data_IF_924793162713
#
_entry.id   IF_924793162713
#
_cell.length_a   1.000
_cell.length_b   1.000
_cell.length_c   1.000
_cell.angle_alpha   90.00
_cell.angle_beta   90.00
_cell.angle_gamma   90.00
#
_symmetry.space_group_name_H-M   'P 1'
#
loop_
_entity.id
_entity.type
_entity.pdbx_description
1 polymer ?
#
# COMPACT_ATOMS: atom_id res chain seq x y z
N UNK A 1 -14.66 -9.28 -23.76
CA UNK A 1 -13.39 -8.68 -22.72
C UNK A 1 -12.77 -9.55 -21.71
N UNK A 2 -11.60 -9.61 -21.31
CA UNK A 2 -10.81 -10.40 -20.25
C UNK A 2 -10.57 -9.67 -18.81
N UNK A 3 -10.75 -10.02 -18.12
CA UNK A 3 -10.16 -9.61 -16.75
C UNK A 3 -9.34 -10.36 -16.32
N UNK A 4 -8.35 -9.80 -15.63
CA UNK A 4 -6.61 -10.27 -14.62
C UNK A 4 -7.29 -9.51 -13.14
N UNK A 5 -7.41 -10.32 -12.28
CA UNK A 5 -7.26 -10.10 -11.09
C UNK A 5 -5.91 -10.60 -10.55
N UNK A 6 -5.59 -9.92 -9.36
CA UNK A 6 -4.05 -10.21 -9.02
C UNK A 6 -4.64 -10.39 -7.42
N UNK A 7 -4.45 -11.12 -6.81
CA UNK A 7 -4.18 -11.16 -5.27
C UNK A 7 -3.43 -12.45 -4.94
N UNK A 8 -2.11 -11.99 -3.90
CA UNK A 8 -1.17 -12.22 -3.10
C UNK A 8 -1.34 -13.70 -2.35
N UNK A 9 -3.19 -13.48 -1.76
CA UNK A 9 -3.40 -14.09 -1.16
C UNK A 9 -3.89 -15.58 -1.55
N UNK A 10 -3.35 -16.82 -0.55
CA UNK A 10 -4.29 -17.72 -1.10
C UNK A 10 -5.61 -18.26 -1.03
N UNK A 11 -6.34 -18.04 0.06
CA UNK A 11 -7.44 -17.57 0.52
C UNK A 11 -8.71 -16.60 -0.20
N UNK A 12 -7.58 -15.88 -1.62
CA UNK A 12 -8.56 -15.44 -2.05
C UNK A 12 -8.99 -16.34 -3.68
N UNK A 13 -8.60 -17.28 -3.56
CA UNK A 13 -8.61 -18.45 -4.65
C UNK A 13 -10.16 -19.13 -4.40
N UNK A 14 -10.61 -19.27 -3.14
CA UNK A 14 -12.05 -19.46 -2.91
C UNK A 14 -13.31 -18.63 -3.59
N UNK A 15 -12.77 -17.47 -3.58
CA UNK A 15 -13.71 -16.53 -4.33
C UNK A 15 -13.54 -16.35 -5.91
N UNK A 16 -12.50 -16.68 -6.34
CA UNK A 16 -12.56 -17.04 -8.23
C UNK A 16 -13.77 -17.46 -8.80
N UNK A 17 -14.58 -16.26 -9.79
CA UNK A 17 -15.47 -16.61 -9.92
C UNK A 17 -15.36 -17.76 -11.10
N UNK A 18 -16.27 -18.66 -11.50
CA UNK A 18 -16.30 -19.78 -12.59
C UNK A 18 -16.53 -19.12 -14.03
N UNK A 19 -16.02 -18.02 -14.70
CA UNK A 19 -15.90 -17.18 -15.83
C UNK A 19 -14.97 -17.74 -16.75
N UNK A 20 -14.82 -17.73 -17.73
CA UNK A 20 -13.36 -18.07 -18.78
C UNK A 20 -12.98 -16.45 -19.00
N UNK A 21 -13.79 -15.63 -18.25
CA UNK A 21 -13.08 -13.92 -18.66
C UNK A 21 -12.31 -13.49 -17.63
N UNK A 22 -12.40 -14.68 -16.48
CA UNK A 22 -11.41 -13.53 -15.30
C UNK A 22 -10.63 -15.59 -15.58
N UNK A 23 -8.86 -14.64 -15.53
CA UNK A 23 -8.07 -14.76 -15.46
C UNK A 23 -7.70 -14.63 -13.55
N UNK A 24 -7.45 -15.44 -12.86
CA UNK A 24 -6.82 -15.50 -11.29
C UNK A 24 -5.48 -15.17 -11.65
N UNK A 25 -4.55 -13.99 -11.03
CA UNK A 25 -3.08 -14.32 -10.76
C UNK A 25 -2.58 -14.42 -9.57
N UNK A 26 -2.43 -15.50 -8.74
CA UNK A 26 -2.12 -15.70 -7.26
C UNK A 26 -0.46 -14.91 -7.39
N UNK A 27 -0.34 -13.53 -7.35
CA UNK A 27 0.73 -13.11 -7.25
C UNK A 27 0.57 -11.73 -6.96
N UNK A 28 1.91 -10.91 -6.69
CA UNK A 28 1.63 -9.50 -6.20
C UNK A 28 1.44 -8.36 -7.49
N UNK A 29 0.94 -7.85 -7.38
CA UNK A 29 0.38 -6.67 -8.87
C UNK A 29 1.50 -5.84 -9.07
N UNK A 30 2.86 -5.75 -8.29
CA UNK A 30 4.17 -5.53 -9.15
C UNK A 30 4.53 -6.04 -10.14
N UNK A 31 4.40 -7.23 -10.42
CA UNK A 31 4.14 -8.25 -11.78
C UNK A 31 3.69 -7.63 -13.15
N UNK A 32 2.62 -6.92 -12.89
CA UNK A 32 1.39 -6.39 -13.80
C UNK A 32 1.64 -6.67 -15.29
N UNK A 33 2.56 -6.68 -15.98
CA UNK A 33 3.27 -5.95 -17.07
C UNK A 33 3.78 -8.11 -17.34
N UNK A 34 4.31 -8.32 -16.84
CA UNK A 34 4.59 -9.55 -16.80
C UNK A 34 4.01 -10.36 -17.11
N UNK A 35 2.67 -10.71 -15.85
CA UNK A 35 1.69 -11.18 -16.03
C UNK A 35 0.80 -11.24 -17.19
N UNK A 36 0.50 -9.72 -17.76
CA UNK A 36 -0.15 -9.32 -19.01
C UNK A 36 0.83 -10.47 -20.07
N UNK A 37 1.23 -10.08 -20.17
CA UNK A 37 2.48 -11.15 -21.39
C UNK A 37 2.39 -12.34 -21.40
N UNK A 38 2.62 -12.63 -20.14
CA UNK A 38 2.22 -14.32 -19.85
C UNK A 38 0.67 -15.49 -20.40
N UNK A 39 -0.23 -14.35 -19.87
CA UNK A 39 -1.43 -14.22 -20.48
C UNK A 39 -1.77 -14.07 -22.11
N UNK A 40 -0.71 -13.25 -22.81
CA UNK A 40 -0.80 -12.79 -24.01
C UNK A 40 -1.40 -11.46 -24.59
N UNK A 41 -1.66 -10.67 -23.39
CA UNK A 41 -1.96 -9.28 -23.20
C UNK A 41 -0.48 -8.37 -23.28
N UNK A 42 -0.88 -7.18 -24.03
CA UNK A 42 0.34 -6.29 -24.25
C UNK A 42 -0.26 -5.02 -23.45
N UNK A 43 -1.78 -4.56 -23.63
CA UNK A 43 -2.48 -3.64 -23.58
C UNK A 43 -3.60 -3.70 -22.69
N UNK A 44 -3.84 -3.07 -21.51
CA UNK A 44 -5.31 -2.64 -20.87
C UNK A 44 -5.69 -1.74 -21.84
N UNK A 45 -7.70 -1.91 -21.13
CA UNK A 45 -8.17 -0.77 -21.88
C UNK A 45 -8.39 -0.04 -20.07
N UNK A 46 -8.34 -0.96 -19.17
CA UNK A 46 -8.58 -0.14 -17.45
C UNK A 46 -7.60 -0.70 -16.82
N UNK A 47 -7.53 -0.02 -15.72
CA UNK A 47 -6.79 -1.11 -13.97
C UNK A 47 -7.33 -0.03 -13.40
N UNK A 48 -7.82 -1.54 -12.41
CA UNK A 48 -8.67 -0.75 -11.03
C UNK A 48 -7.62 -1.11 -10.06
N UNK A 49 -7.14 -0.75 -9.20
CA UNK A 49 -5.77 -1.15 -7.95
C UNK A 49 -6.91 -0.92 -6.41
N UNK A 50 -7.53 -1.55 -5.92
CA UNK A 50 -7.87 -1.42 -4.73
C UNK A 50 -6.85 -1.07 -3.57
N UNK A 51 -6.01 -0.55 -2.86
CA UNK A 51 -4.52 -0.97 -2.30
C UNK A 51 -5.14 -1.25 -0.79
N UNK A 52 -4.24 -2.01 -0.43
CA UNK A 52 -3.86 -2.19 1.30
C UNK A 52 -4.14 -3.83 1.33
N UNK A 53 -4.33 -4.16 2.69
CA UNK A 53 -4.70 -5.41 3.26
C UNK A 53 -6.23 -5.74 3.04
N UNK A 54 -6.54 -6.86 2.83
CA UNK A 54 -7.66 -7.39 3.07
C UNK A 54 -8.68 -7.45 4.48
N UNK A 55 -10.37 -6.89 4.01
CA UNK A 55 -10.24 -7.40 5.87
C UNK A 55 -10.38 -8.88 6.64
N UNK A 56 -9.81 -9.80 5.77
CA UNK A 56 -10.03 -10.90 6.27
C UNK A 56 -7.91 -10.96 6.83
N UNK A 57 -7.33 -10.49 6.12
CA UNK A 57 -5.94 -10.10 6.91
C UNK A 57 -5.61 -10.16 7.91
N UNK A 58 -6.74 -8.78 8.39
CA UNK A 58 -7.20 -8.14 10.06
C UNK A 58 -7.94 -9.01 10.66
N UNK A 59 -8.41 -9.83 9.97
CA UNK A 59 -9.38 -10.56 10.90
C UNK A 59 -8.55 -12.12 11.90
N UNK A 60 -8.03 -12.40 10.93
CA UNK A 60 -7.09 -13.37 10.86
C UNK A 60 -6.07 -13.61 11.70
N UNK A 61 -5.95 -14.17 13.18
CA UNK A 61 -5.19 -14.10 14.49
C UNK A 61 -3.75 -14.65 14.01
N UNK A 62 -3.92 -15.77 13.23
CA UNK A 62 -2.07 -15.98 12.85
C UNK A 62 -1.13 -15.40 11.71
N UNK A 63 -1.51 -13.85 11.45
CA UNK A 63 -1.13 -13.44 9.90
C UNK A 63 -0.30 -12.33 10.86
N UNK A 64 -0.21 -12.03 12.15
CA UNK A 64 0.15 -10.95 12.69
C UNK A 64 0.19 -9.06 12.31
N UNK A 65 -0.64 -9.18 11.63
CA UNK A 65 -0.78 -7.38 10.76
C UNK A 65 -2.11 -6.92 11.93
N UNK A 66 -2.61 -7.20 12.86
CA UNK A 66 -3.08 -6.33 13.86
C UNK A 66 -2.82 -6.58 15.40
N UNK A 67 -2.28 -5.59 15.98
CA UNK A 67 -2.99 -6.14 17.14
C UNK A 67 -3.63 -5.85 18.20
N UNK A 68 -4.92 -6.68 17.76
CA UNK A 68 -6.22 -7.56 18.12
C UNK A 68 -5.49 -9.09 19.04
N UNK A 69 -4.16 -9.20 18.32
CA UNK A 69 -4.52 -11.11 17.91
C UNK A 69 -2.87 -11.24 18.21
N UNK A 70 -2.88 -12.47 19.23
CA UNK A 70 -1.20 -12.70 19.41
C UNK A 70 -0.87 -13.51 17.95
N UNK A 71 0.47 -13.01 17.58
CA UNK A 71 0.74 -13.34 16.16
C UNK A 71 2.82 -13.09 16.06
N UNK A 72 2.48 -14.64 15.32
CA UNK A 72 4.37 -14.23 15.32
C UNK A 72 4.80 -12.89 14.06
N UNK A 73 5.45 -12.76 15.30
CA UNK A 73 6.17 -10.85 14.30
C UNK A 73 7.51 -10.91 13.83
N UNK A 74 7.70 -10.92 11.89
CA UNK A 74 9.14 -10.99 11.54
C UNK A 74 9.69 -9.77 12.05
N UNK A 75 10.69 -9.61 13.27
CA UNK A 75 11.43 -8.11 13.66
C UNK A 75 12.78 -8.61 13.13
N UNK A 76 13.06 -9.36 12.15
CA UNK A 76 14.90 -9.58 11.49
C UNK A 76 15.49 -8.58 11.04
N UNK A 77 15.11 -7.28 11.26
CA UNK A 77 15.49 -5.68 10.66
C UNK A 77 16.73 -5.85 11.41
N UNK A 78 17.75 -5.62 10.96
CA UNK A 78 18.92 -5.14 12.19
C UNK A 78 19.91 -3.95 12.41
N UNK A 79 19.21 -2.88 11.67
CA UNK A 79 19.85 -1.28 11.97
C UNK A 79 19.23 -0.99 12.22
N UNK A 80 19.52 -0.16 13.50
CA UNK A 80 19.03 1.01 14.40
C UNK A 80 18.12 1.96 13.38
N UNK A 81 19.36 2.60 12.51
CA UNK A 81 19.16 4.09 11.72
C UNK A 81 17.86 3.48 10.79
N UNK A 82 18.30 2.34 9.75
CA UNK A 82 17.00 1.41 9.05
C UNK A 82 15.67 1.55 10.44
N UNK A 83 15.14 0.94 11.30
CA UNK A 83 13.98 1.29 12.28
C UNK A 83 13.54 2.24 12.13
N UNK A 84 14.73 3.52 12.69
CA UNK A 84 14.07 4.30 13.12
C UNK A 84 13.60 5.27 11.65
N UNK A 85 13.89 5.26 10.49
CA UNK A 85 13.47 5.96 9.29
C UNK A 85 12.53 5.47 8.67
N UNK A 86 12.03 3.62 9.11
CA UNK A 86 10.66 2.69 8.79
C UNK A 86 9.59 3.71 9.67
N UNK A 87 9.94 4.14 11.14
CA UNK A 87 9.03 4.02 12.01
C UNK A 87 8.76 6.09 11.73
N UNK A 88 9.39 6.66 11.42
CA UNK A 88 9.44 8.17 10.91
C UNK A 88 8.93 8.01 9.59
N UNK A 89 8.92 7.38 9.06
CA UNK A 89 8.70 7.83 7.62
C UNK A 89 7.12 6.88 6.68
N UNK A 90 7.02 5.40 7.49
CA UNK A 90 5.49 4.71 7.61
C UNK A 90 5.24 4.84 8.15
N UNK A 91 5.40 4.94 9.62
CA UNK A 91 4.39 5.57 10.88
C UNK A 91 4.18 6.76 10.94
N UNK A 92 4.72 7.56 10.67
CA UNK A 92 5.04 9.16 11.32
C UNK A 92 4.61 8.92 12.60
N UNK A 93 5.94 8.11 13.32
CA UNK A 93 5.58 7.92 14.82
C UNK A 93 7.01 9.44 14.96
N UNK A 94 6.38 10.15 15.76
CA UNK A 94 7.30 11.17 16.23
C UNK A 94 8.29 10.97 17.40
N UNK A 95 8.23 9.71 18.14
CA UNK A 95 9.36 9.58 19.13
C UNK A 95 9.74 8.73 18.55
N UNK A 96 10.01 7.76 17.22
CA UNK A 96 10.77 6.65 16.48
C UNK A 96 11.96 6.73 17.18
N UNK A 97 13.10 7.40 17.76
CA UNK A 97 14.38 7.18 18.06
C UNK A 97 14.01 6.28 19.80
N UNK A 98 13.02 6.85 20.67
CA UNK A 98 12.77 6.25 21.70
C UNK A 98 12.44 5.30 21.45
N UNK A 99 11.01 5.09 20.51
CA UNK A 99 10.58 3.33 20.30
C UNK A 99 11.96 2.67 19.78
N UNK A 100 12.44 2.85 18.85
CA UNK A 100 13.81 1.89 18.47
C UNK A 100 14.88 1.31 19.34
N UNK A 101 15.27 2.58 20.46
CA UNK A 101 15.77 2.27 21.60
C UNK A 101 15.41 0.76 22.25
N UNK A 102 13.96 1.41 22.91
CA UNK A 102 13.63 0.34 23.79
C UNK A 102 13.65 -1.13 22.76
N UNK A 103 13.14 -1.24 21.45
CA UNK A 103 12.89 -2.44 20.53
C UNK A 103 14.70 -3.09 20.90
N UNK A 104 15.60 -2.12 20.57
CA UNK A 104 17.32 -2.52 19.97
C UNK A 104 17.79 -3.22 21.46
N UNK A 105 17.35 -2.82 22.38
CA UNK A 105 17.93 -3.18 24.03
C UNK A 105 17.18 -4.45 24.42
N UNK A 106 15.78 -4.30 24.37
CA UNK A 106 14.86 -5.58 24.02
C UNK A 106 15.49 -6.83 23.63
N UNK A 107 15.86 -6.88 22.34
CA UNK A 107 16.09 -7.89 21.18
C UNK A 107 17.78 -8.55 21.65
N UNK A 108 18.77 -7.37 21.98
CA UNK A 108 19.86 -7.83 22.63
C UNK A 108 19.81 -8.85 23.88
N UNK A 109 18.23 -8.85 24.66
CA UNK A 109 18.25 -10.28 25.51
C UNK A 109 17.71 -11.52 25.16
N UNK A 110 16.63 -10.80 24.69
CA UNK A 110 15.57 -11.85 23.98
C UNK A 110 15.28 -11.94 22.56
N UNK A 111 14.93 -12.85 21.60
CA UNK A 111 13.92 -12.43 20.22
C UNK A 111 12.31 -11.90 20.65
N UNK A 112 11.72 -11.08 20.06
CA UNK A 112 10.99 -10.53 19.78
C UNK A 112 9.82 -11.49 18.53
N UNK A 113 8.95 -12.49 19.42
CA UNK A 113 8.85 -13.70 18.37
C UNK A 113 7.04 -13.19 18.24
N UNK A 114 6.19 -12.52 19.35
CA UNK A 114 5.25 -12.27 19.41
C UNK A 114 4.14 -10.71 19.22
N UNK A 115 3.43 -10.51 18.93
CA UNK A 115 2.48 -8.69 19.04
C UNK A 115 2.63 -8.76 20.74
N UNK A 116 1.91 -9.35 21.64
CA UNK A 116 2.27 -9.30 22.74
C UNK A 116 3.49 -8.94 23.74
N UNK A 117 4.60 -9.81 23.39
CA UNK A 117 5.74 -9.61 23.52
C UNK A 117 6.45 -7.98 22.96
N UNK A 118 6.37 -7.44 22.09
CA UNK A 118 6.31 -6.32 21.22
C UNK A 118 5.77 -5.25 22.21
N UNK A 119 4.90 -4.97 22.36
CA UNK A 119 3.79 -4.44 22.99
C UNK A 119 4.50 -4.08 24.01
N UNK A 120 4.49 -5.10 25.06
CA UNK A 120 5.04 -4.47 25.63
C UNK A 120 6.43 -3.63 26.12
N UNK A 121 7.46 -4.27 25.47
CA UNK A 121 8.31 -3.43 25.20
C UNK A 121 7.81 -2.18 24.78
N UNK A 122 7.83 -1.66 24.10
CA UNK A 122 7.17 -0.11 23.33
C UNK A 122 6.03 0.29 24.19
N UNK A 123 5.59 0.02 25.04
CA UNK A 123 4.32 0.00 26.04
C UNK A 123 4.95 1.68 26.81
N UNK A 124 6.35 1.96 26.82
CA UNK A 124 6.80 2.97 27.97
C UNK A 124 6.78 4.14 26.49
N UNK A 125 7.21 3.85 25.20
CA UNK A 125 6.65 4.96 24.28
C UNK A 125 5.21 5.26 23.89
N UNK A 126 4.08 4.78 24.38
CA UNK A 126 2.66 4.69 23.84
C UNK A 126 1.94 5.91 24.85
N UNK A 127 1.34 6.79 24.37
CA UNK A 127 0.95 8.09 24.61
C UNK A 127 -0.89 7.29 25.48
N UNK A 128 -1.05 7.55 26.37
CA UNK A 128 -1.72 7.12 27.42
C UNK A 128 -3.52 7.33 26.51
N UNK A 129 -3.30 8.87 25.79
CA UNK A 129 -4.49 9.33 25.37
C UNK A 129 -4.93 8.91 23.88
N UNK A 130 -3.62 8.13 23.29
CA UNK A 130 -3.68 7.64 21.87
C UNK A 130 -3.32 6.48 21.50
N UNK A 131 -3.58 5.64 22.53
CA UNK A 131 -2.84 4.32 22.62
C UNK A 131 -3.35 3.64 20.84
N UNK A 132 -4.24 3.93 20.64
CA UNK A 132 -4.85 2.80 19.64
C UNK A 132 -4.15 3.61 17.85
N UNK A 133 -4.51 4.57 17.84
CA UNK A 133 -3.68 5.66 16.90
C UNK A 133 -2.27 5.43 16.95
N UNK A 134 -1.71 5.17 17.84
CA UNK A 134 0.06 5.09 17.66
C UNK A 134 0.67 3.61 17.81
N UNK A 135 -0.28 2.66 18.16
CA UNK A 135 0.23 1.25 17.81
C UNK A 135 -0.50 0.99 16.03
N UNK A 136 -1.63 1.47 15.60
CA UNK A 136 -1.89 1.58 14.27
C UNK A 136 -0.74 2.30 13.46
N UNK A 137 0.12 3.27 13.71
CA UNK A 137 1.12 3.72 13.07
C UNK A 137 1.91 2.67 13.52
N UNK A 138 2.62 2.45 14.45
CA UNK A 138 3.63 1.47 14.35
C UNK A 138 3.55 -0.16 13.51
N UNK A 139 2.87 -0.42 13.71
CA UNK A 139 1.96 -1.99 12.85
C UNK A 139 2.29 -1.11 11.19
N UNK A 140 1.45 -0.16 10.62
CA UNK A 140 1.17 0.02 9.70
C UNK A 140 3.17 0.25 9.04
N UNK A 141 3.69 1.13 9.82
CA UNK A 141 5.47 1.14 9.72
C UNK A 141 6.02 -0.69 8.94
N UNK A 142 5.97 -1.61 10.01
CA UNK A 142 6.11 -2.62 9.95
C UNK A 142 5.75 -2.83 8.68
N UNK A 143 4.29 -3.14 8.51
CA UNK A 143 3.88 -4.32 7.51
C UNK A 143 4.15 -3.33 6.01
N UNK A 144 4.25 -2.23 5.94
CA UNK A 144 4.58 -1.20 4.91
C UNK A 144 6.00 -2.30 4.01
N UNK A 145 7.26 -1.63 5.75
CA UNK A 145 8.39 -2.63 4.72
C UNK A 145 8.25 -3.47 4.85
N UNK A 146 8.14 -4.21 5.45
CA UNK A 146 7.90 -6.52 5.30
C UNK A 146 7.50 -6.58 3.83
N UNK A 147 6.60 -6.05 3.53
CA UNK A 147 5.41 -6.47 2.56
C UNK A 147 6.06 -5.81 1.00
N UNK A 148 6.84 -4.34 1.24
CA UNK A 148 7.61 -3.75 0.04
C UNK A 148 6.22 -3.10 -0.16
N UNK A 149 5.21 -2.68 0.72
CA UNK A 149 4.14 -1.86 -0.47
C UNK A 149 4.10 -0.72 -0.74
N UNK A 150 5.21 0.17 -0.86
CA UNK A 150 5.32 1.46 -1.23
C UNK A 150 6.00 0.98 -2.76
N UNK A 151 7.07 0.22 -2.82
CA UNK A 151 7.67 -0.44 -4.11
C UNK A 151 6.82 -0.82 -4.74
N UNK A 152 6.18 -1.91 -4.43
CA UNK A 152 4.86 -2.44 -5.40
C UNK A 152 4.53 -1.55 -5.75
N UNK A 153 4.09 -0.59 -5.44
CA UNK A 153 2.78 0.55 -5.78
C UNK A 153 3.38 1.00 -7.00
N UNK A 154 4.48 1.47 -6.15
CA UNK A 154 5.28 2.47 -7.25
C UNK A 154 5.92 1.64 -9.06
N UNK A 155 5.77 0.65 -8.50
CA UNK A 155 6.26 -0.26 -9.91
C UNK A 155 5.07 -0.95 -10.41
N UNK A 156 4.01 -0.89 -9.89
CA UNK A 156 3.01 -1.07 -10.85
C UNK A 156 1.87 0.35 -11.19
N UNK A 157 2.48 0.99 -10.89
CA UNK A 157 2.22 2.78 -11.36
C UNK A 157 2.88 2.80 -12.78
N UNK A 158 4.36 2.31 -12.94
CA UNK A 158 4.86 2.22 -13.75
C UNK A 158 4.52 1.80 -14.80
N UNK A 159 4.49 0.53 -14.53
CA UNK A 159 3.64 -0.41 -15.54
C UNK A 159 2.13 -0.36 -16.04
N UNK A 160 1.54 0.24 -15.14
CA UNK A 160 0.08 0.88 -15.71
C UNK A 160 0.62 2.03 -16.44
N UNK A 161 1.60 2.86 -16.43
CA UNK A 161 1.73 4.35 -17.78
C UNK A 161 2.17 2.73 -18.95
N UNK A 162 2.49 2.26 -19.33
CA UNK A 162 3.33 1.30 -20.21
C UNK A 162 1.93 0.19 -20.80
N UNK A 163 0.91 -0.05 -20.00
CA UNK A 163 0.22 -1.37 -20.30
C UNK A 163 -0.87 -0.70 -20.94
N UNK A 164 -1.57 0.81 -20.24
CA UNK A 164 -2.69 1.25 -20.62
C UNK A 164 -2.97 1.75 -21.79
N UNK A 165 -3.74 0.89 -22.91
CA UNK A 165 -4.09 2.51 -24.16
C UNK A 165 -4.45 3.69 -23.94
N UNK A 166 -3.95 4.34 -25.05
CA UNK A 166 -4.33 5.76 -25.08
C UNK A 166 -6.08 6.14 -25.02
N UNK A 167 -6.51 6.78 -23.90
CA UNK A 167 -8.06 7.01 -23.88
C UNK A 167 -7.63 6.12 -22.32
N UNK A 168 -7.43 5.08 -21.87
CA UNK A 168 -7.06 4.12 -20.72
C UNK A 168 -7.37 4.38 -19.40
N UNK A 169 -8.27 4.02 -18.68
CA UNK A 169 -8.54 4.81 -17.46
C UNK A 169 -7.59 3.82 -16.20
N UNK A 170 -6.80 4.69 -15.34
CA UNK A 170 -6.49 4.35 -14.27
C UNK A 170 -7.40 4.32 -13.13
N UNK A 171 -7.38 3.93 -12.13
CA UNK A 171 -8.96 3.88 -11.12
C UNK A 171 -8.16 3.72 -9.80
N UNK A 172 -7.20 4.45 -8.96
CA UNK A 172 -6.73 3.47 -7.80
C UNK A 172 -7.56 4.08 -6.27
N UNK A 173 -7.67 3.43 -5.09
CA UNK A 173 -8.20 3.42 -4.11
C UNK A 173 -7.35 3.22 -3.21
N UNK A 174 -6.49 3.92 -2.17
CA UNK A 174 -6.03 4.40 -1.28
C UNK A 174 -6.15 4.24 0.24
N UNK A 175 -5.97 4.25 1.06
CA UNK A 175 -5.73 4.05 2.25
C UNK A 175 -5.36 4.71 3.80
N UNK A 176 -4.07 4.97 3.04
CA UNK A 176 -2.93 6.33 4.27
C UNK A 176 -2.48 7.17 3.00
N UNK A 177 -1.97 8.02 4.17
CA UNK A 177 -1.51 9.17 3.18
C UNK A 177 -0.28 8.81 2.45
N UNK A 178 0.53 7.81 2.33
CA UNK A 178 1.63 7.66 1.97
C UNK A 178 1.36 6.94 0.50
N UNK A 179 0.47 6.22 0.27
CA UNK A 179 0.02 5.88 -0.70
C UNK A 179 -0.58 6.80 -1.85
N UNK A 180 -1.63 7.72 -0.84
CA UNK A 180 -2.49 8.40 -1.53
C UNK A 180 -1.48 9.45 -2.52
N UNK A 181 -0.35 9.91 -1.52
CA UNK A 181 0.85 10.74 -2.07
C UNK A 181 1.90 10.46 -3.55
N UNK A 182 2.14 8.78 -3.24
CA UNK A 182 2.74 8.40 -4.67
C UNK A 182 2.13 8.53 -5.40
N UNK A 183 0.33 8.29 -5.65
CA UNK A 183 -0.67 7.91 -6.51
C UNK A 183 -0.56 9.71 -6.82
N UNK A 184 -1.29 10.68 -6.22
CA UNK A 184 -1.15 11.77 -6.61
C UNK A 184 0.04 11.90 -7.19
N UNK A 185 1.38 12.10 -6.67
CA UNK A 185 2.57 12.61 -7.76
C UNK A 185 3.64 11.89 -8.90
N UNK A 186 2.25 10.93 -8.73
CA UNK A 186 2.65 10.29 -10.13
C UNK A 186 1.72 10.80 -11.44
N UNK A 187 0.32 10.45 -10.44
CA UNK A 187 -0.30 11.21 -11.71
C UNK A 187 -0.21 12.63 -12.03
N UNK A 188 0.24 13.02 -11.42
CA UNK A 188 0.72 14.51 -12.03
C UNK A 188 2.26 14.41 -12.37
N UNK A 189 2.97 14.11 -12.20
CA UNK A 189 4.54 14.15 -12.58
C UNK A 189 5.25 12.65 -13.28
N UNK A 190 4.14 11.47 -13.05
CA UNK A 190 5.03 10.58 -14.11
C UNK A 190 5.68 9.90 -12.74
N UNK A 191 6.19 10.09 -11.63
CA UNK A 191 6.98 9.86 -10.91
C UNK A 191 6.49 9.89 -9.16
N UNK A 192 6.97 8.90 -8.45
CA UNK A 192 6.71 8.84 -6.87
C UNK A 192 7.38 10.22 -6.46
N UNK A 193 8.26 11.22 -6.39
CA UNK A 193 8.14 12.67 -6.31
C UNK A 193 7.69 13.42 -6.40
N UNK A 194 7.12 13.15 -7.15
CA UNK A 194 6.22 14.53 -7.87
C UNK A 194 6.55 15.80 -8.53
N UNK A 195 8.59 15.42 -9.30
CA UNK A 195 9.29 16.05 -9.77
C UNK A 195 8.71 16.09 -11.26
N UNK A 196 8.49 17.56 -11.61
CA UNK A 196 8.11 17.71 -12.85
C UNK A 196 9.54 17.44 -13.68
N UNK A 197 9.42 16.45 -14.69
CA UNK A 197 10.70 16.81 -15.82
C UNK A 197 10.43 17.42 -17.03
N UNK A 198 11.24 18.97 -16.82
CA UNK A 198 10.81 20.02 -18.08
C UNK A 198 12.10 19.10 -19.13
N UNK A 199 10.82 19.08 -20.52
CA UNK A 199 11.90 18.93 -21.43
C UNK A 199 13.13 20.62 -21.59
N UNK A 200 14.59 20.15 -21.55
CA UNK A 200 15.61 21.27 -21.28
C UNK A 200 15.74 21.81 -22.76
N UNK A 201 14.77 21.49 -23.77
CA UNK A 201 14.91 22.27 -24.93
C UNK A 201 13.23 23.63 -25.24
N UNK A 202 12.21 22.86 -24.52
CA UNK A 202 11.31 23.23 -25.37
C UNK A 202 10.35 23.34 -23.81
N UNK A 203 10.75 23.18 -22.41
CA UNK A 203 10.25 23.44 -21.41
C UNK A 203 9.02 23.06 -20.67
N UNK A 204 8.55 21.64 -22.04
CA UNK A 204 7.22 21.08 -22.02
C UNK A 204 7.07 19.99 -20.76
N UNK A 205 6.20 19.83 -20.07
CA UNK A 205 6.24 18.84 -19.05
C UNK A 205 4.88 18.19 -19.68
N UNK A 206 6.14 16.34 -19.84
CA UNK A 206 5.13 15.04 -20.17
C UNK A 206 4.28 14.88 -18.91
N UNK A 207 3.10 15.04 -18.78
CA UNK A 207 2.29 14.34 -18.35
C UNK A 207 1.41 13.36 -19.28
N UNK A 208 1.64 11.92 -18.62
CA UNK A 208 0.78 10.48 -19.63
C UNK A 208 -0.19 10.42 -18.86
N UNK A 209 -0.89 10.71 -17.72
CA UNK A 209 -2.21 11.02 -17.31
C UNK A 209 -2.85 12.23 -17.29
N UNK A 210 -4.32 12.46 -17.67
CA UNK A 210 -5.15 13.15 -17.61
C UNK A 210 -6.00 13.04 -16.15
N UNK A 211 -6.25 13.61 -15.47
CA UNK A 211 -6.64 13.80 -14.06
C UNK A 211 -8.54 14.30 -14.76
N UNK A 212 -9.36 12.52 -14.59
CA UNK A 212 -11.11 12.47 -14.44
C UNK A 212 -11.86 13.54 -13.72
N UNK A 213 -11.22 13.78 -12.57
CA UNK A 213 -11.72 14.31 -11.35
C UNK A 213 -10.88 15.25 -11.09
N UNK A 214 -10.75 16.42 -10.50
CA UNK A 214 -9.60 17.42 -10.09
C UNK A 214 -9.41 17.09 -8.30
N UNK A 215 -10.70 16.58 -7.65
CA UNK A 215 -10.86 15.84 -6.29
C UNK A 215 -11.03 15.09 -6.32
N UNK A 216 -10.10 14.26 -5.04
CA UNK A 216 -10.00 13.12 -4.59
C UNK A 216 -11.42 12.65 -4.37
N UNK A 217 -12.62 11.62 -4.51
CA UNK A 217 -13.13 10.85 -3.81
C UNK A 217 -13.36 10.18 -2.53
N UNK A 218 -13.89 10.72 -1.93
CA UNK A 218 -13.90 10.24 -0.34
C UNK A 218 -15.03 9.24 -0.39
N UNK A 219 -15.39 8.10 1.12
CA UNK A 219 -16.85 7.66 1.01
C UNK A 219 -17.77 8.68 1.34
N UNK A 220 -18.94 8.76 1.18
CA UNK A 220 -19.93 9.03 2.14
C UNK A 220 -20.09 8.89 3.48
N UNK A 221 -20.49 9.49 4.36
CA UNK A 221 -20.74 9.67 5.97
C UNK A 221 -21.89 8.08 5.70
N UNK A 222 -22.84 7.68 4.77
CA UNK A 222 -23.27 6.73 5.34
C UNK A 222 -22.61 5.12 4.56
N UNK A 223 -22.23 5.34 3.51
CA UNK A 223 -20.64 4.08 3.62
C UNK A 223 -19.93 4.43 4.37
N UNK A 224 -19.69 5.42 5.25
CA UNK A 224 -18.62 4.76 6.66
C UNK A 224 -19.27 4.29 7.43
N UNK A 225 -20.46 4.75 8.03
CA UNK A 225 -21.82 3.83 9.19
C UNK A 225 -21.34 2.53 8.83
N UNK A 226 -21.47 2.24 7.06
CA UNK A 226 -22.52 0.92 6.87
C UNK A 226 -20.79 0.08 7.19
N UNK A 227 -19.34 0.80 6.55
CA UNK A 227 -18.36 0.03 6.63
C UNK A 227 -17.32 1.23 6.87
N UNK A 228 -16.85 1.32 8.14
CA UNK A 228 -16.05 1.92 9.39
C UNK A 228 -14.66 1.89 8.50
N UNK A 229 -14.15 1.07 7.99
CA UNK A 229 -12.79 0.51 7.39
C UNK A 229 -12.86 1.44 6.25
N UNK A 230 -13.90 2.14 5.61
CA UNK A 230 -13.05 3.10 4.33
C UNK A 230 -13.19 4.17 4.74
N UNK A 231 -13.53 4.36 5.90
CA UNK A 231 -13.08 6.16 6.32
C UNK A 231 -12.22 6.80 5.73
N UNK A 232 -10.97 6.00 5.71
CA UNK A 232 -9.59 6.93 5.14
C UNK A 232 -9.67 6.56 3.56
N UNK A 233 -10.22 5.72 2.96
CA UNK A 233 -10.30 5.40 1.50
C UNK A 233 -10.69 6.56 1.04
N UNK A 234 -9.98 7.01 -0.37
CA UNK A 234 -9.02 7.84 -1.23
C UNK A 234 -9.52 7.74 -2.46
N UNK A 235 -10.68 7.97 -3.62
CA UNK A 235 -10.71 7.21 -5.07
C UNK A 235 -9.98 8.50 -5.89
N UNK A 236 -8.84 7.84 -7.02
CA UNK A 236 -8.31 8.60 -7.80
C UNK A 236 -8.91 7.89 -9.11
N UNK A 237 -8.85 8.49 -10.39
CA UNK A 237 -9.34 8.51 -11.30
C UNK A 237 -8.67 9.21 -12.57
N UNK A 238 -7.70 8.79 -13.40
CA UNK A 238 -6.89 9.22 -14.50
C UNK A 238 -6.83 8.44 -15.57
N UNK A 239 -6.72 9.32 -17.07
CA UNK A 239 -7.08 8.46 -18.47
C UNK A 239 -5.48 8.51 -18.67
N UNK A 240 -5.07 7.63 -19.70
CA UNK A 240 -3.65 8.02 -19.88
C UNK A 240 -4.21 8.58 -21.68
N UNK A 241 -3.51 9.43 -21.55
CA UNK A 241 -3.08 10.62 -22.82
C UNK A 241 -2.87 9.90 -24.05
N UNK A 242 -3.05 10.55 -25.25
CA UNK A 242 -2.10 10.26 -25.92
C UNK A 242 -0.88 10.24 -26.84
#
# INVERSE_FOLDING_TARGET
GCLLGFDQDEDALANVPEDDRFIFVNHNFRYLRNFMRYYGYEEADGILADLGVSSHEFDEAGRGFSFRFEAELDMRMNQRSKLTAIFRNYGEVENARRLVDLIVKARANQEIKTSEAFYQIILPCIPKLKEKKYLAKVYQALRIEVNGELEALEEMMQQAMEVLKPGGRLVIITYHSLEDRIVKNFLKAGNAEGKLEKDLVFGHVHHNFELVNRKVIVPSEEEIVRNPRARSAKLRIARKKD
#
